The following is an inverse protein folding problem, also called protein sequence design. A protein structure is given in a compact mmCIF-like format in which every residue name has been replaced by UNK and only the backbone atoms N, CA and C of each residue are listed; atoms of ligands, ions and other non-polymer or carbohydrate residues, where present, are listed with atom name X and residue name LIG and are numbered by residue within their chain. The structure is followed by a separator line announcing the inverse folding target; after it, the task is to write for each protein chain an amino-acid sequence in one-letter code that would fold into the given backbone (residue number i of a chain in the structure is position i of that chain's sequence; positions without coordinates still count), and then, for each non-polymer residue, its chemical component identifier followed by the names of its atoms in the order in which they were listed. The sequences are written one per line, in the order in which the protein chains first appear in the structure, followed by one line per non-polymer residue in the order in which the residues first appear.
data_IF_625603711443
#
_entry.id   IF_625603711443
#
_cell.length_a   1.000
_cell.length_b   1.000
_cell.length_c   1.000
_cell.angle_alpha   90.00
_cell.angle_beta   90.00
_cell.angle_gamma   90.00
#
_symmetry.space_group_name_H-M   'P 1'
#
loop_
_entity.id
_entity.type
_entity.pdbx_description
1 polymer ?
#
# COMPACT_ATOMS: atom_id res chain seq x y z
N UNK A 1 12.14 -0.23 16.80
CA UNK A 1 11.99 -0.75 15.42
C UNK A 1 12.27 0.07 13.79
N UNK A 2 13.06 -0.33 13.25
CA UNK A 2 13.53 0.56 11.86
C UNK A 2 12.03 0.58 11.20
N UNK A 3 11.12 0.32 11.12
CA UNK A 3 9.85 -0.18 10.45
C UNK A 3 8.83 -0.62 11.13
N UNK A 4 8.10 0.39 11.01
CA UNK A 4 6.58 0.26 11.79
C UNK A 4 5.45 0.10 10.97
N UNK A 5 4.85 -0.80 10.76
CA UNK A 5 3.76 -1.21 8.96
C UNK A 5 2.40 -1.40 10.53
N UNK A 6 1.68 -0.56 10.17
CA UNK A 6 0.24 -0.50 10.83
C UNK A 6 -1.03 -1.31 9.37
N UNK A 7 -0.96 -2.30 10.40
CA UNK A 7 -2.55 -2.92 9.18
C UNK A 7 -3.74 -2.73 10.15
N UNK A 8 -4.61 -1.91 9.31
CA UNK A 8 -5.76 -1.62 9.83
C UNK A 8 -6.91 -1.83 9.29
N UNK A 9 -8.25 -1.91 10.19
CA UNK A 9 -9.31 -2.75 9.51
C UNK A 9 -10.06 -1.15 10.04
N UNK A 10 -10.65 -0.49 9.02
CA UNK A 10 -11.09 0.69 8.98
C UNK A 10 -12.09 1.05 7.65
N UNK A 11 -12.67 2.07 8.22
CA UNK A 11 -13.80 2.60 6.74
C UNK A 11 -15.16 2.34 6.69
N UNK A 12 -15.86 2.46 5.51
CA UNK A 12 -17.23 2.05 5.23
C UNK A 12 -16.96 1.36 4.44
N UNK A 13 -17.77 0.45 4.25
CA UNK A 13 -18.06 -0.95 3.30
C UNK A 13 -18.46 -0.17 1.90
N UNK A 14 -17.51 -0.57 1.01
CA UNK A 14 -18.30 -0.51 -0.46
C UNK A 14 -17.51 0.99 -1.06
N UNK A 15 -17.30 1.91 -0.06
CA UNK A 15 -16.56 3.06 -0.19
C UNK A 15 -15.43 2.80 -0.96
N UNK A 16 -15.69 3.56 -2.00
CA UNK A 16 -14.13 3.32 -3.11
C UNK A 16 -13.26 4.42 -2.68
N UNK A 17 -13.43 5.44 -2.19
CA UNK A 17 -12.77 6.57 -1.83
C UNK A 17 -12.78 6.22 -0.06
N UNK A 18 -11.49 6.60 0.52
CA UNK A 18 -11.25 6.92 2.02
C UNK A 18 -12.32 8.19 2.58
N UNK A 19 -12.84 7.59 3.37
CA UNK A 19 -13.62 8.82 4.42
C UNK A 19 -12.01 9.88 5.13
N UNK A 20 -13.48 10.47 5.55
CA UNK A 20 -12.40 11.77 6.76
C UNK A 20 -11.61 11.04 7.66
N UNK A 21 -12.25 9.95 8.37
CA UNK A 21 -12.00 9.59 9.69
C UNK A 21 -10.58 8.36 9.15
N UNK A 22 -10.73 7.83 8.02
CA UNK A 22 -9.53 7.09 7.79
C UNK A 22 -8.43 8.30 7.28
N UNK A 23 -8.18 9.02 6.83
CA UNK A 23 -7.69 10.16 6.37
C UNK A 23 -6.98 11.02 7.91
N UNK A 24 -7.48 11.14 8.77
CA UNK A 24 -7.27 11.65 10.07
C UNK A 24 -6.40 10.99 10.82
N UNK A 25 -6.95 9.18 10.90
CA UNK A 25 -6.40 8.35 11.63
C UNK A 25 -4.81 8.15 10.98
N UNK A 26 -5.15 8.36 10.01
CA UNK A 26 -3.92 7.84 9.07
C UNK A 26 -2.59 8.97 9.14
N UNK A 27 -3.29 10.23 9.39
CA UNK A 27 -2.15 11.00 9.80
C UNK A 27 -1.64 11.18 11.25
N UNK A 28 -2.37 11.25 12.13
CA UNK A 28 -2.30 10.79 13.19
C UNK A 28 -1.26 9.61 13.57
N UNK A 29 -1.46 8.13 13.16
CA UNK A 29 -0.57 7.13 12.92
C UNK A 29 0.62 7.45 12.68
N UNK A 30 0.80 8.13 11.57
CA UNK A 30 2.26 8.98 11.33
C UNK A 30 2.79 9.52 11.80
N UNK A 31 2.07 11.15 12.58
CA UNK A 31 2.78 11.27 13.87
C UNK A 31 3.35 10.67 14.93
N UNK A 32 2.79 9.70 15.27
CA UNK A 32 3.23 8.96 16.63
C UNK A 32 4.20 7.66 15.86
N UNK A 33 4.68 8.02 14.90
CA UNK A 33 5.90 7.07 14.74
C UNK A 33 5.52 6.07 13.61
N UNK A 34 4.06 5.48 13.31
CA UNK A 34 3.88 4.28 12.26
C UNK A 34 4.36 5.22 11.00
N UNK A 35 5.39 4.11 10.36
CA UNK A 35 6.17 4.27 8.87
C UNK A 35 5.60 3.68 7.60
N UNK A 36 4.45 3.56 7.45
CA UNK A 36 3.39 2.94 6.80
C UNK A 36 1.96 1.96 6.86
N UNK A 37 1.09 2.20 6.37
CA UNK A 37 -0.65 1.82 6.51
C UNK A 37 -0.57 0.90 5.52
N UNK A 38 -1.44 -0.27 6.01
CA UNK A 38 -2.13 -0.83 5.27
C UNK A 38 -3.38 -1.22 4.98
N UNK A 39 -4.57 -0.88 4.78
CA UNK A 39 -5.69 -0.87 5.26
C UNK A 39 -6.30 -2.46 4.89
N UNK A 40 -7.80 -1.85 5.10
CA UNK A 40 -8.66 -3.12 5.16
C UNK A 40 -9.96 -2.86 5.25
N UNK A 41 -11.36 -4.13 5.09
CA UNK A 41 -12.45 -3.39 5.61
C UNK A 41 -13.39 -2.90 4.49
N UNK A 42 -13.39 -1.70 3.53
CA UNK A 42 -14.04 -1.61 2.90
C UNK A 42 -14.61 -2.64 1.41
N UNK A 43 -14.07 -3.96 1.50
CA UNK A 43 -14.38 -4.77 0.92
C UNK A 43 -14.23 -4.37 -0.75
N UNK A 44 -13.75 -3.37 -1.29
CA UNK A 44 -13.32 -2.51 -2.62
C UNK A 44 -11.88 -1.79 -2.70
N UNK A 45 -11.19 -2.11 -3.09
CA UNK A 45 -9.92 -1.22 -3.79
C UNK A 45 -9.75 0.33 -2.63
N UNK A 46 -9.51 0.97 -2.59
CA UNK A 46 -8.86 2.28 -2.15
C UNK A 46 -7.67 2.85 -2.91
N UNK A 47 -7.37 3.99 -3.26
CA UNK A 47 -6.69 5.09 -3.30
C UNK A 47 -4.90 4.61 -2.34
N UNK A 48 -4.21 4.53 -2.73
CA UNK A 48 -2.60 4.51 -2.37
C UNK A 48 -2.43 5.80 -2.34
N UNK A 49 -1.42 6.51 -1.15
CA UNK A 49 -0.56 7.22 -1.13
C UNK A 49 0.88 7.09 -0.49
N UNK A 50 2.11 7.96 -1.55
CA UNK A 50 3.00 8.03 -1.13
C UNK A 50 3.16 9.24 -0.79
N UNK A 51 3.88 9.26 0.66
CA UNK A 51 4.43 11.01 1.28
C UNK A 51 5.95 10.66 1.79
N UNK A 52 5.76 11.90 1.06
CA UNK A 52 7.60 12.00 1.45
C UNK A 52 7.49 13.38 2.43
N UNK A 53 8.35 13.44 3.59
CA UNK A 53 8.49 14.26 4.53
C UNK A 53 10.31 14.18 4.47
N UNK A 54 10.78 15.39 3.99
CA UNK A 54 12.37 15.49 3.87
C UNK A 54 12.93 14.11 3.11
N UNK A 55 13.61 12.90 4.29
CA UNK A 55 14.24 11.97 3.90
C UNK A 55 13.37 10.56 3.81
N UNK A 56 11.86 11.10 4.82
CA UNK A 56 11.16 9.90 5.27
C UNK A 56 9.87 9.81 4.20
N UNK A 57 9.92 8.67 3.48
CA UNK A 57 8.70 7.97 2.76
C UNK A 57 7.95 7.45 3.67
N UNK A 58 6.21 7.52 3.48
CA UNK A 58 5.07 6.38 3.90
C UNK A 58 4.39 6.55 3.01
N UNK A 59 4.16 5.23 3.04
CA UNK A 59 2.81 4.54 1.86
C UNK A 59 1.96 4.09 3.05
N UNK A 60 0.60 4.71 2.07
CA UNK A 60 -1.06 4.60 2.64
C UNK A 60 -1.54 4.00 1.87
N UNK A 61 -2.05 2.19 2.22
CA UNK A 61 -2.56 1.76 1.29
C UNK A 61 -4.15 1.60 1.94
N UNK A 62 -5.16 2.55 1.59
CA UNK A 62 -6.34 2.67 2.41
C UNK A 62 -7.39 1.50 2.17
N UNK A 63 -7.14 0.90 1.19
CA UNK A 63 -7.87 -0.72 1.27
C UNK A 63 -7.46 -1.58 0.26
N UNK A 64 -6.97 -2.83 0.58
CA UNK A 64 -6.92 -3.93 -0.09
C UNK A 64 -7.49 -4.37 -1.45
N UNK A 65 -8.69 -4.37 -1.04
CA UNK A 65 -10.66 -4.80 -1.28
C UNK A 65 -10.41 -6.44 -1.22
N UNK A 66 -10.74 -7.06 -1.43
CA UNK A 66 -10.80 -8.81 -1.10
C UNK A 66 -10.33 -9.42 -1.93
N UNK A 67 -9.41 -10.78 -1.66
CA UNK A 67 -8.61 -11.35 -1.73
C UNK A 67 -9.27 -12.61 -2.41
N UNK A 68 -9.70 -13.44 -1.50
CA UNK A 68 -10.86 -14.60 -1.49
C UNK A 68 -12.05 -14.11 -0.96
N UNK A 69 -13.29 -14.27 -1.74
CA UNK A 69 -14.43 -14.08 -1.39
C UNK A 69 -15.44 -14.16 -2.09
N UNK A 70 -16.44 -14.43 -1.41
CA UNK A 70 -18.08 -15.15 -1.85
C UNK A 70 -19.11 -13.60 -2.38
N UNK A 71 -18.31 -12.88 -2.29
CA UNK A 71 -19.19 -11.29 -2.59
C UNK A 71 -19.34 -10.91 -3.99
N UNK A 72 -20.48 -10.55 -4.35
CA UNK A 72 -20.51 -10.80 -5.74
C UNK A 72 -21.52 -8.74 -6.23
N UNK A 73 -21.38 -8.04 -4.52
CA UNK A 73 -21.44 -6.38 -5.24
C UNK A 73 -20.35 -6.35 -6.16
N UNK A 74 -20.42 -5.30 -7.01
CA UNK A 74 -19.79 -4.41 -8.13
C UNK A 74 -18.24 -4.17 -6.87
N UNK A 75 -17.21 -4.47 -7.94
CA UNK A 75 -16.20 -4.02 -6.98
C UNK A 75 -15.71 -4.78 -5.82
N UNK A 76 -16.11 -5.70 -5.42
CA UNK A 76 -16.13 -6.40 -4.50
C UNK A 76 -15.88 -8.12 -4.57
N UNK A 77 -15.68 -8.37 -5.95
CA UNK A 77 -14.80 -9.55 -6.85
C UNK A 77 -13.53 -9.51 -6.55
N UNK A 78 -12.68 -8.71 -6.08
CA UNK A 78 -11.13 -9.04 -6.33
C UNK A 78 -10.56 -8.00 -5.31
N UNK A 79 -9.11 -7.41 -5.69
CA UNK A 79 -8.57 -6.74 -4.78
C UNK A 79 -6.71 -6.76 -5.51
N UNK A 80 -5.91 -6.69 -4.50
CA UNK A 80 -4.44 -5.83 -4.99
C UNK A 80 -3.84 -7.01 -3.98
N UNK A 81 -2.49 -7.15 -4.80
CA UNK A 81 -0.90 -7.45 -4.13
C UNK A 81 -0.23 -6.38 -3.81
N UNK A 82 -0.20 -5.90 -2.98
CA UNK A 82 0.43 -4.65 -2.76
C UNK A 82 1.93 -4.99 -2.75
N UNK A 83 3.00 -5.16 -3.27
CA UNK A 83 4.37 -4.98 -2.65
C UNK A 83 5.04 -4.05 -2.61
N UNK A 84 5.95 -4.21 -0.99
CA UNK A 84 6.73 -3.20 -0.72
C UNK A 84 7.99 -3.35 -0.37
N UNK A 85 9.14 -3.25 -0.91
CA UNK A 85 10.49 -2.95 -1.14
C UNK A 85 11.13 -2.09 0.53
N UNK A 86 12.08 -2.58 1.25
CA UNK A 86 12.19 -1.46 2.44
C UNK A 86 13.85 -1.65 2.60
N UNK A 87 14.43 -0.75 2.11
CA UNK A 87 16.06 -0.74 2.37
C UNK A 87 16.53 0.23 3.65
N UNK A 88 17.25 -0.83 4.71
CA UNK A 88 17.75 -0.33 6.08
C UNK A 88 19.01 0.41 5.72
N UNK A 89 19.01 1.94 6.08
CA UNK A 89 20.37 2.63 5.82
C UNK A 89 20.93 2.65 6.81
N UNK A 90 22.37 2.46 6.87
CA UNK A 90 23.02 2.18 8.18
C UNK A 90 23.22 4.10 8.86
N UNK A 91 23.31 4.19 9.86
CA UNK A 91 23.65 5.38 10.83
C UNK A 91 24.57 5.94 9.80
N UNK A 92 24.87 6.90 9.78
CA UNK A 92 26.37 7.62 9.20
C UNK A 92 27.16 7.69 10.74
N UNK A 93 27.93 6.96 10.19
CA UNK A 93 29.23 6.76 11.25
C UNK A 93 29.85 8.31 12.32
N UNK A 94 29.65 8.63 13.38
CA UNK A 94 29.99 9.78 13.97
C UNK A 94 31.07 9.84 13.73
N UNK A 95 31.26 11.36 13.26
CA UNK A 95 32.88 11.41 12.74
C UNK A 95 33.39 11.67 14.21
N UNK A 96 34.19 10.48 14.09
CA UNK A 96 35.16 11.17 15.51
C UNK A 96 35.66 12.27 15.19
N UNK A 97 35.92 13.04 15.49
CA UNK A 97 36.66 14.21 15.86
C UNK A 97 38.26 13.76 15.95
N UNK A 98 39.11 14.02 14.89
CA UNK A 98 40.62 13.54 15.02
C UNK A 98 41.04 14.86 16.02
N UNK A 99 41.28 14.44 17.18
CA UNK A 99 42.07 15.70 18.47
C UNK A 99 43.20 15.74 17.88
N UNK A 100 43.33 16.94 16.54
CA UNK A 100 44.42 17.49 16.59
C UNK A 100 44.13 18.66 16.94
N UNK A 101 45.02 19.20 18.37
CA UNK A 101 44.81 20.10 19.54
C UNK A 101 44.43 22.03 18.99
N UNK A 102 43.28 21.93 18.38
CA UNK A 102 43.29 23.63 18.22
C UNK A 102 41.84 23.50 18.62
N UNK A 103 41.66 24.44 19.37
CA UNK A 103 39.96 24.89 19.78
C UNK A 103 39.00 25.45 18.34
N UNK A 104 38.30 24.40 18.49
CA UNK A 104 37.34 24.65 17.23
C UNK A 104 35.91 24.84 18.01
N UNK A 105 35.11 26.15 17.48
CA UNK A 105 33.40 26.35 18.19
C UNK A 105 33.21 25.07 17.77
N UNK A 106 32.34 24.54 18.55
CA UNK A 106 31.49 23.31 17.95
C UNK A 106 30.50 23.55 16.59
N UNK A 107 30.54 23.21 15.99
CA UNK A 107 29.06 23.53 14.67
C UNK A 107 28.09 23.50 15.21
N UNK A 108 27.27 24.17 14.45
CA UNK A 108 25.87 24.05 15.20
C UNK A 108 25.30 22.62 14.44
N UNK A 109 24.62 21.91 15.93
CA UNK A 109 24.18 20.73 15.40
C UNK A 109 23.36 20.66 14.33
N UNK A 110 24.30 19.48 13.41
CA UNK A 110 23.72 18.75 12.81
C UNK A 110 22.78 17.88 13.97
N UNK A 111 20.99 18.15 13.24
CA UNK A 111 20.03 17.28 13.75
C UNK A 111 20.73 16.00 13.34
N UNK A 112 21.09 14.71 14.57
CA UNK A 112 20.72 13.67 14.41
C UNK A 112 19.80 12.75 13.74
N UNK A 113 19.82 12.32 12.40
CA UNK A 113 19.24 11.78 11.44
C UNK A 113 18.10 10.93 13.02
N UNK A 114 17.35 10.91 12.75
CA UNK A 114 16.66 10.05 13.77
C UNK A 114 16.28 9.22 13.41
N UNK A 115 17.40 7.66 13.98
CA UNK A 115 17.06 6.48 13.95
C UNK A 115 17.85 6.29 12.68
N UNK A 116 18.28 4.77 12.51
CA UNK A 116 18.23 4.13 11.58
C UNK A 116 17.10 3.72 10.49
N UNK A 117 16.99 4.66 9.61
CA UNK A 117 15.72 5.04 8.79
C UNK A 117 15.67 3.72 7.48
N UNK A 118 14.21 2.92 7.25
CA UNK A 118 14.19 2.38 6.26
C UNK A 118 13.32 3.12 5.05
N UNK A 119 13.97 3.33 3.69
CA UNK A 119 13.97 3.63 2.35
C UNK A 119 13.06 2.84 1.75
N UNK A 120 11.75 3.29 1.02
CA UNK A 120 10.98 2.57 0.11
C UNK A 120 11.58 2.56 -1.20
N UNK A 121 12.60 0.54 -1.17
CA UNK A 121 13.23 1.19 -2.84
C UNK A 121 12.77 0.82 -3.98
N UNK A 122 11.22 -0.03 -3.62
CA UNK A 122 10.11 -0.39 -4.69
C UNK A 122 9.10 -0.18 -3.59
N UNK A 123 7.60 0.13 -4.56
CA UNK A 123 6.59 -0.36 -4.11
C UNK A 123 5.69 -0.69 -5.60
N UNK A 124 4.69 -1.46 -5.71
CA UNK A 124 3.39 -1.48 -6.57
C UNK A 124 2.67 -2.78 -6.45
N UNK A 125 1.84 -2.86 -7.29
CA UNK A 125 0.78 -3.39 -7.14
C UNK A 125 0.48 -4.36 -8.17
N UNK A 126 -0.25 -5.19 -8.25
CA UNK A 126 -0.98 -6.58 -8.89
C UNK A 126 -2.30 -6.47 -8.75
N UNK A 127 -3.67 -6.36 -9.85
CA UNK A 127 -4.89 -6.52 -9.26
C UNK A 127 -4.77 -7.78 -9.38
N UNK A 128 -5.93 -8.88 -8.64
CA UNK A 128 -6.11 -9.82 -9.02
C UNK A 128 -8.02 -10.30 -9.06
N UNK A 129 -8.59 -10.76 -9.61
CA UNK A 129 -9.84 -10.90 -9.79
C UNK A 129 -10.50 -12.20 -9.02
N UNK A 130 -11.53 -12.36 -8.17
CA UNK A 130 -11.42 -13.77 -7.46
C UNK A 130 -12.76 -14.33 -8.62
N UNK A 131 -12.34 -14.93 -9.39
CA UNK A 131 -13.77 -16.03 -10.04
C UNK A 131 -14.12 -16.89 -9.06
N UNK A 132 -15.39 -16.71 -8.89
CA UNK A 132 -16.34 -17.69 -8.51
C UNK A 132 -16.76 -18.71 -9.45
N UNK A 133 -17.06 -20.08 -8.94
CA UNK A 133 -17.51 -21.64 -9.39
C UNK A 133 -18.69 -21.05 -10.77
N UNK A 134 -19.89 -20.12 -10.13
CA UNK A 134 -21.09 -20.17 -11.15
C UNK A 134 -20.24 -19.60 -12.37
N UNK A 135 -19.46 -18.36 -12.50
CA UNK A 135 -18.69 -17.69 -13.74
C UNK A 135 -18.01 -18.77 -14.14
N UNK A 136 -16.55 -19.14 -13.73
CA UNK A 136 -15.55 -20.03 -14.51
C UNK A 136 -15.58 -21.14 -14.85
N UNK A 137 -17.19 -21.47 -14.37
CA UNK A 137 -17.30 -23.58 -14.35
C UNK A 137 -15.92 -24.08 -13.29
N UNK A 138 -15.17 -23.47 -12.78
CA UNK A 138 -14.07 -24.39 -11.90
C UNK A 138 -15.07 -24.73 -10.34
N UNK A 139 -14.38 -25.77 -10.02
CA UNK A 139 -15.09 -26.24 -8.96
C UNK A 139 -14.47 -25.62 -7.61
N UNK A 140 -13.71 -24.53 -7.81
CA UNK A 140 -13.57 -23.76 -6.14
C UNK A 140 -13.37 -21.95 -7.14
N UNK A 141 -13.07 -21.31 -5.69
CA UNK A 141 -12.78 -19.72 -6.00
C UNK A 141 -10.97 -19.73 -6.56
N UNK A 142 -11.12 -19.68 -7.70
CA UNK A 142 -9.58 -18.99 -7.98
C UNK A 142 -9.73 -17.55 -8.43
N UNK A 143 -8.38 -17.68 -8.02
CA UNK A 143 -8.02 -15.67 -8.15
C UNK A 143 -7.21 -15.84 -9.51
N UNK A 144 -7.62 -14.92 -10.48
CA UNK A 144 -6.97 -14.67 -11.72
C UNK A 144 -6.02 -13.08 -11.46
N UNK A 145 -4.71 -12.90 -12.10
CA UNK A 145 -4.33 -12.20 -12.30
C UNK A 145 -4.77 -11.28 -13.47
N UNK A 146 -5.11 -9.89 -13.33
CA UNK A 146 -4.95 -8.83 -14.08
C UNK A 146 -4.71 -9.15 -15.52
N UNK A 147 -3.50 -9.51 -15.92
CA UNK A 147 -2.95 -10.23 -16.78
C UNK A 147 -3.26 -11.73 -17.69
N UNK A 148 -3.89 -12.20 -16.82
CA UNK A 148 -4.59 -13.58 -17.17
C UNK A 148 -5.03 -13.47 -18.82
N UNK A 149 -4.78 -14.87 -19.47
CA UNK A 149 -5.24 -14.88 -20.72
C UNK A 149 -6.48 -14.78 -20.87
N UNK A 150 -7.29 -14.16 -20.96
CA UNK A 150 -8.96 -14.18 -21.11
C UNK A 150 -9.26 -15.08 -22.11
N UNK A 151 -9.25 -15.90 -22.85
CA UNK A 151 -9.56 -16.58 -23.92
C UNK A 151 -9.35 -18.23 -23.31
N UNK A 152 -9.13 -17.80 -21.78
CA UNK A 152 -9.14 -19.29 -21.21
C UNK A 152 -10.87 -19.45 -19.77
N UNK A 153 -11.00 -18.18 -20.18
CA UNK A 153 -12.38 -17.87 -19.26
C UNK A 153 -13.72 -18.25 -20.36
N UNK A 154 -14.80 -18.31 -19.36
CA UNK A 154 -15.59 -17.98 -19.94
C UNK A 154 -15.95 -16.30 -20.22
N UNK A 155 -17.40 -16.32 -21.29
CA UNK A 155 -17.44 -15.15 -21.87
C UNK A 155 -17.70 -14.46 -20.36
N UNK A 156 -18.82 -14.88 -19.53
CA UNK A 156 -19.04 -13.74 -17.85
C UNK A 156 -17.85 -13.64 -17.60
N UNK A 157 -17.64 -14.88 -17.12
CA UNK A 157 -16.14 -14.71 -16.32
C UNK A 157 -15.15 -13.87 -16.93
N UNK A 158 -14.69 -13.57 -18.02
CA UNK A 158 -13.96 -12.60 -18.91
C UNK A 158 -14.49 -11.02 -18.63
N UNK A 159 -16.09 -11.20 -19.06
CA UNK A 159 -16.61 -10.06 -18.61
C UNK A 159 -16.23 -9.11 -17.35
N UNK A 160 -16.42 -10.36 -16.69
CA UNK A 160 -16.27 -9.22 -14.77
C UNK A 160 -14.68 -9.05 -14.54
N UNK A 161 -13.94 -9.97 -15.28
CA UNK A 161 -12.45 -9.46 -14.80
C UNK A 161 -12.28 -8.29 -15.55
N UNK A 162 -12.62 -8.19 -16.64
CA UNK A 162 -12.84 -6.77 -17.47
C UNK A 162 -12.99 -5.87 -16.87
N UNK A 163 -14.45 -6.07 -16.39
CA UNK A 163 -15.20 -4.70 -15.55
C UNK A 163 -14.01 -4.45 -14.27
N UNK A 164 -13.75 -5.27 -13.32
CA UNK A 164 -12.91 -5.43 -12.14
C UNK A 164 -11.30 -4.23 -12.49
N UNK A 165 -10.96 -5.14 -13.38
CA UNK A 165 -9.53 -4.39 -13.49
C UNK A 165 -9.78 -3.06 -14.43
N UNK A 166 -10.83 -2.62 -15.36
CA UNK A 166 -10.78 -1.17 -16.26
C UNK A 166 -11.25 -0.55 -14.69
N UNK A 167 -11.96 -0.36 -13.72
CA UNK A 167 -12.76 0.03 -12.58
C UNK A 167 -11.92 0.16 -11.70
N UNK A 168 -11.11 -0.41 -11.31
CA UNK A 168 -9.67 -0.75 -10.47
C UNK A 168 -8.72 -0.22 -10.72
N UNK A 169 -8.53 0.37 -12.18
CA UNK A 169 -7.04 1.29 -13.00
C UNK A 169 -7.55 2.24 -13.25
N UNK A 170 -9.01 2.64 -13.24
CA UNK A 170 -9.50 4.05 -13.63
C UNK A 170 -9.37 4.45 -11.88
N UNK A 171 -9.74 4.27 -11.15
CA UNK A 171 -9.42 4.32 -9.67
C UNK A 171 -8.26 4.96 -9.15
N UNK A 172 -6.76 4.00 -9.34
CA UNK A 172 -5.89 3.88 -9.05
C UNK A 172 -5.33 4.68 -10.03
N UNK A 173 -5.53 5.28 -11.04
CA UNK A 173 -5.04 6.03 -12.00
C UNK A 173 -5.17 7.39 -11.74
N UNK A 174 -6.80 7.77 -11.35
CA UNK A 174 -7.00 9.53 -10.89
C UNK A 174 -6.82 9.66 -9.54
N UNK A 175 -6.59 8.12 -8.64
CA UNK A 175 -6.37 8.82 -7.19
C UNK A 175 -4.77 8.61 -6.43
N UNK A 176 -4.44 7.39 -7.29
CA UNK A 176 -2.78 7.11 -6.88
C UNK A 176 -2.12 8.62 -6.62
N UNK A 177 -0.75 8.62 -5.94
CA UNK A 177 -0.03 9.21 -6.10
C UNK A 177 1.31 8.78 -6.89
#
# INVERSE_FOLDING_TARGET
PDAIIACMHWGEEYQSLPNREQRELANWLLQQGVTHIIGSHPHVIQPMELRTNGTEQHIIVYSLGNFISNMSKANTDGGLIFTLQLEKHPLPQPIRPSYTGQSQTPLPDSNPLPFPYCRVSYCGYNLVWTGRPELTKEKNYILYPASFPTEHLTPEARKHLEIFVKSSRKLLQQHNI
#
